data_IF_139705882714
#
_entry.id   IF_139705882714
#
_cell.length_a   1.000
_cell.length_b   1.000
_cell.length_c   1.000
_cell.angle_alpha   90.00
_cell.angle_beta   90.00
_cell.angle_gamma   90.00
#
_symmetry.space_group_name_H-M   'P 1'
#
loop_
_entity.id
_entity.type
_entity.pdbx_description
1 polymer ?
#
# COMPACT_ATOMS: atom_id res chain seq x y z
N UNK A 1 0.94 14.68 1.98
CA UNK A 1 0.04 13.51 1.76
C UNK A 1 0.93 12.40 2.40
N UNK A 2 0.65 11.59 3.14
CA UNK A 2 1.20 10.42 4.04
C UNK A 2 0.39 9.30 3.42
N UNK A 3 0.32 8.28 2.75
CA UNK A 3 -0.69 6.69 2.45
C UNK A 3 0.54 5.73 2.82
N UNK A 4 -0.67 5.42 3.49
CA UNK A 4 -0.45 3.87 3.85
C UNK A 4 -0.83 2.97 3.08
N UNK A 5 0.22 2.35 3.19
CA UNK A 5 -0.20 0.43 2.37
C UNK A 5 -0.29 -0.37 3.29
N UNK A 6 -1.63 -1.04 3.34
CA UNK A 6 -2.41 -2.68 4.02
C UNK A 6 -2.94 -3.48 3.25
N UNK A 7 -1.94 -4.70 3.67
CA UNK A 7 -2.17 -5.98 2.72
C UNK A 7 -3.44 -6.84 3.13
N UNK A 8 -4.05 -7.47 2.97
CA UNK A 8 -5.18 -7.85 3.18
C UNK A 8 -4.88 -9.53 3.84
N UNK A 9 -3.87 -10.04 2.72
CA UNK A 9 -3.68 -11.52 3.19
C UNK A 9 -2.37 -12.02 3.98
N UNK A 10 -1.48 -10.52 4.34
CA UNK A 10 -0.52 -10.55 5.10
C UNK A 10 -0.08 -9.22 6.38
N UNK A 11 0.50 -9.49 7.04
CA UNK A 11 1.30 -8.43 7.72
C UNK A 11 2.16 -7.35 7.06
N UNK A 12 1.92 -6.78 6.16
CA UNK A 12 2.33 -5.69 5.35
C UNK A 12 1.59 -4.34 5.36
N UNK A 13 2.17 -3.52 6.16
CA UNK A 13 2.19 -2.14 6.65
C UNK A 13 3.57 -1.45 6.28
N UNK A 14 2.54 -0.26 5.93
CA UNK A 14 4.20 0.24 5.07
C UNK A 14 3.40 2.05 4.73
N UNK A 15 4.40 2.70 5.02
CA UNK A 15 4.05 4.10 4.84
C UNK A 15 4.86 4.95 3.96
N UNK A 16 4.30 5.49 2.73
CA UNK A 16 4.88 6.74 1.78
C UNK A 16 4.33 7.50 1.91
N UNK A 17 5.31 8.61 1.86
CA UNK A 17 4.87 10.18 1.36
C UNK A 17 4.78 10.73 0.39
N UNK A 18 4.68 9.79 -1.01
CA UNK A 18 3.85 10.17 -2.39
C UNK A 18 3.05 8.73 -2.59
N UNK A 19 2.24 9.54 -3.97
CA UNK A 19 1.48 8.33 -3.97
C UNK A 19 2.13 7.24 -5.04
N UNK A 20 3.10 8.37 -5.84
CA UNK A 20 3.76 7.53 -7.13
C UNK A 20 4.57 6.10 -6.33
N UNK A 21 4.76 6.33 -5.03
CA UNK A 21 5.72 5.30 -4.27
C UNK A 21 4.72 4.34 -3.84
N UNK A 22 4.02 4.54 -3.48
CA UNK A 22 2.51 3.98 -2.63
C UNK A 22 2.32 2.84 -3.64
N UNK A 23 1.78 3.73 -4.98
CA UNK A 23 0.63 2.60 -5.87
C UNK A 23 2.26 1.93 -6.57
N UNK A 24 3.33 2.20 -6.56
CA UNK A 24 4.58 1.58 -7.06
C UNK A 24 4.89 0.25 -6.34
N UNK A 25 4.79 0.39 -4.80
CA UNK A 25 4.93 -0.54 -3.55
C UNK A 25 3.99 -1.55 -3.64
N UNK A 26 2.61 -0.79 -3.59
CA UNK A 26 1.07 -1.73 -4.15
C UNK A 26 1.05 -2.43 -5.13
N UNK A 27 1.50 -2.08 -6.23
CA UNK A 27 1.85 -2.74 -7.00
C UNK A 27 2.92 -4.32 -7.70
N UNK A 28 3.73 -3.87 -6.46
CA UNK A 28 4.85 -4.82 -6.65
C UNK A 28 4.37 -5.86 -5.73
N UNK A 29 3.88 -5.42 -4.47
CA UNK A 29 3.31 -6.84 -3.73
C UNK A 29 2.29 -7.25 -4.54
N UNK A 30 1.78 -6.83 -4.98
CA UNK A 30 0.27 -7.66 -5.67
C UNK A 30 0.70 -8.86 -6.87
N UNK A 31 1.83 -8.15 -7.33
CA UNK A 31 2.30 -8.88 -8.50
C UNK A 31 3.35 -10.12 -7.89
N UNK A 32 3.92 -10.08 -6.94
CA UNK A 32 4.72 -10.95 -5.76
C UNK A 32 3.54 -12.18 -5.18
N UNK A 33 2.53 -10.94 -4.35
CA UNK A 33 1.39 -12.15 -3.68
C UNK A 33 0.31 -11.96 -4.85
N UNK A 34 -0.21 -12.76 -5.82
CA UNK A 34 -1.08 -13.49 -6.24
C UNK A 34 -2.57 -13.13 -6.26
N UNK A 35 -2.46 -13.76 -4.57
CA UNK A 35 -3.86 -13.94 -3.89
C UNK A 35 -4.32 -12.90 -2.60
N UNK A 36 -2.88 -12.37 -2.78
CA UNK A 36 -3.32 -10.31 -1.42
C UNK A 36 -3.37 -9.39 -2.62
N UNK A 37 -4.89 -8.36 -1.70
CA UNK A 37 -4.37 -7.27 -2.40
C UNK A 37 -3.92 -6.24 -1.25
N UNK A 38 -3.04 -5.08 -2.31
CA UNK A 38 -3.01 -3.95 -0.98
C UNK A 38 -4.07 -3.05 -1.11
N UNK A 39 -4.44 -2.13 -0.16
CA UNK A 39 -4.80 -0.65 -0.06
C UNK A 39 -4.53 0.00 0.02
N UNK A 40 -3.82 1.01 -0.53
CA UNK A 40 -3.59 2.02 -0.37
C UNK A 40 -4.61 3.65 0.49
N UNK A 41 -4.10 3.58 1.71
CA UNK A 41 -5.10 4.59 2.14
C UNK A 41 -4.53 5.89 2.86
N UNK A 42 -4.75 7.08 2.47
CA UNK A 42 -4.71 8.31 2.44
C UNK A 42 -5.23 8.94 3.94
N UNK A 43 -3.42 9.01 4.44
CA UNK A 43 -3.50 9.53 6.07
C UNK A 43 -3.96 11.16 6.29
N UNK A 44 -4.24 11.79 4.94
CA UNK A 44 -4.40 12.86 5.79
C UNK A 44 -5.43 13.15 6.44
N UNK A 45 -5.42 13.80 7.33
CA UNK A 45 -6.41 14.08 8.32
C UNK A 45 -7.81 14.35 7.88
N UNK A 46 -9.17 13.79 8.36
CA UNK A 46 -10.48 13.91 8.04
C UNK A 46 -10.67 15.54 8.71
#
# INVERSE_FOLDING_TARGET
>A
MVYQLRCDGCDFEREHADWADANRDARDHEAEHGDHWVRIVDLQEA
#
